data_IF_336761026658
#
_entry.id   IF_336761026658
#
_cell.length_a   1.000
_cell.length_b   1.000
_cell.length_c   1.000
_cell.angle_alpha   90.00
_cell.angle_beta   90.00
_cell.angle_gamma   90.00
#
_symmetry.space_group_name_H-M   'P 1'
#
loop_
_entity.id
_entity.type
_entity.pdbx_description
1 polymer ?
#
# COMPACT_ATOMS: atom_id res chain seq x y z
N UNK A 1 -11.46 2.53 -20.29
CA UNK A 1 -10.70 1.96 -19.63
C UNK A 1 -9.56 2.91 -18.89
N UNK A 2 -9.20 3.05 -18.16
CA UNK A 2 -7.84 3.73 -17.84
C UNK A 2 -6.56 3.53 -18.55
N UNK A 3 -6.12 4.15 -19.40
CA UNK A 3 -4.69 3.99 -20.06
C UNK A 3 -3.69 3.44 -18.45
N UNK A 4 -2.96 2.27 -19.48
CA UNK A 4 -1.95 1.58 -18.67
C UNK A 4 -0.87 2.34 -17.85
N UNK A 5 -0.55 3.62 -18.40
CA UNK A 5 0.13 4.80 -17.73
C UNK A 5 -0.26 5.08 -16.48
N UNK A 6 -1.51 5.51 -16.86
CA UNK A 6 -2.26 6.41 -15.62
C UNK A 6 -2.70 5.08 -14.48
N UNK A 7 -3.07 4.15 -14.67
CA UNK A 7 -2.52 2.99 -13.53
C UNK A 7 -1.61 2.72 -12.99
N UNK A 8 -0.51 2.67 -13.84
CA UNK A 8 0.85 2.54 -12.98
C UNK A 8 1.37 4.08 -12.10
N UNK A 9 0.86 5.33 -12.60
CA UNK A 9 0.86 6.16 -11.91
C UNK A 9 0.25 6.11 -10.47
N UNK A 10 -1.22 5.58 -10.54
CA UNK A 10 -2.39 5.90 -9.46
C UNK A 10 -1.13 4.53 -8.20
N UNK A 11 -1.01 3.58 -8.94
CA UNK A 11 -0.82 2.72 -7.93
C UNK A 11 1.03 2.64 -7.38
N UNK A 12 1.81 3.09 -8.58
CA UNK A 12 3.09 3.99 -7.79
C UNK A 12 2.85 4.71 -6.44
N UNK A 13 2.45 6.35 -7.02
CA UNK A 13 2.15 7.15 -6.32
C UNK A 13 1.16 7.06 -4.62
N UNK A 14 0.38 5.59 -5.03
CA UNK A 14 -0.43 5.14 -4.04
C UNK A 14 0.48 4.25 -2.67
N UNK A 15 1.37 3.29 -3.49
CA UNK A 15 1.61 2.98 -2.88
C UNK A 15 3.53 2.37 -2.36
N UNK A 16 4.37 3.51 -3.44
CA UNK A 16 5.54 3.60 -3.24
C UNK A 16 5.47 5.05 -3.01
N UNK A 17 4.97 6.03 -3.41
CA UNK A 17 4.86 7.24 -2.38
C UNK A 17 4.33 7.88 -1.55
N UNK A 18 3.20 6.55 -1.28
CA UNK A 18 2.49 7.02 0.42
C UNK A 18 1.05 8.07 0.18
N UNK A 19 1.41 8.70 -0.99
CA UNK A 19 -0.11 9.49 -1.26
C UNK A 19 -1.10 8.88 -1.06
N UNK A 20 -1.85 9.55 0.09
CA UNK A 20 -3.33 9.22 -0.19
C UNK A 20 -4.29 9.58 -1.22
N UNK A 21 -5.06 9.16 -1.34
CA UNK A 21 -6.02 9.02 -2.69
C UNK A 21 -6.70 10.33 -2.77
N UNK A 22 -7.38 10.68 -2.23
CA UNK A 22 -8.08 12.28 -2.07
C UNK A 22 -6.76 13.49 -2.79
N UNK A 23 -5.38 13.45 -1.99
CA UNK A 23 -4.33 14.26 -2.64
C UNK A 23 -4.34 14.21 -3.93
N UNK A 24 -4.43 12.84 -4.26
CA UNK A 24 -3.86 12.58 -5.71
C UNK A 24 -5.05 12.87 -6.75
N UNK A 25 -6.52 12.69 -6.13
CA UNK A 25 -7.46 13.82 -6.63
C UNK A 25 -7.34 14.86 -7.19
N UNK A 26 -6.83 15.84 -5.76
CA UNK A 26 -6.25 16.84 -6.08
C UNK A 26 -5.39 17.82 -7.14
N UNK A 27 -4.45 16.98 -7.22
CA UNK A 27 -3.02 16.74 -8.37
C UNK A 27 -4.02 16.59 -9.51
N UNK A 28 -5.14 15.44 -9.74
CA UNK A 28 -5.46 16.10 -11.26
C UNK A 28 -6.38 17.01 -11.31
N UNK A 29 -6.99 17.41 -10.16
CA UNK A 29 -8.36 18.15 -10.51
C UNK A 29 -7.48 19.14 -11.02
N UNK A 30 -5.93 19.54 -10.48
CA UNK A 30 -4.87 20.48 -11.06
C UNK A 30 -4.74 20.43 -12.34
N UNK A 31 -4.54 19.42 -12.70
CA UNK A 31 -3.96 19.11 -14.44
C UNK A 31 -5.66 19.00 -15.15
N UNK A 32 -6.76 19.63 -14.57
CA UNK A 32 -8.05 19.60 -15.37
C UNK A 32 -8.63 18.27 -15.48
N UNK A 33 -8.47 17.19 -14.61
CA UNK A 33 -9.06 15.83 -15.12
C UNK A 33 -9.57 15.56 -13.45
N UNK A 34 -11.12 15.20 -13.58
CA UNK A 34 -11.78 15.11 -12.28
C UNK A 34 -12.20 13.31 -12.05
N UNK A 35 -11.27 13.31 -11.38
CA UNK A 35 -11.28 11.60 -10.80
C UNK A 35 -11.24 11.01 -9.57
N UNK A 36 -12.94 11.12 -9.34
CA UNK A 36 -13.60 10.44 -7.60
C UNK A 36 -12.46 9.51 -7.30
N UNK A 37 -12.14 9.57 -5.95
CA UNK A 37 -11.30 8.74 -4.99
C UNK A 37 -12.03 7.25 -5.49
N UNK A 38 -13.38 7.20 -5.22
CA UNK A 38 -13.85 5.62 -5.53
C UNK A 38 -13.32 4.85 -6.63
N UNK A 39 -13.47 5.76 -7.98
CA UNK A 39 -12.69 5.18 -8.91
C UNK A 39 -11.45 4.82 -8.96
N UNK A 40 -10.67 5.51 -8.19
CA UNK A 40 -9.34 5.21 -8.33
C UNK A 40 -8.98 3.82 -7.07
N UNK A 41 -9.86 3.95 -6.01
CA UNK A 41 -9.78 3.02 -5.44
C UNK A 41 -10.49 1.59 -6.08
N UNK A 42 -11.07 1.44 -6.95
CA UNK A 42 -11.67 0.24 -7.49
C UNK A 42 -10.60 0.35 -8.75
N UNK A 43 -9.86 1.06 -9.42
CA UNK A 43 -8.98 0.00 -10.18
C UNK A 43 -7.56 -0.33 -9.49
N UNK A 44 -7.33 0.04 -8.37
CA UNK A 44 -6.11 -0.18 -7.42
C UNK A 44 -7.06 -1.74 -6.76
N UNK A 45 -8.32 -2.00 -6.03
CA UNK A 45 -8.71 -2.98 -6.02
C UNK A 45 -8.82 -4.23 -7.26
N UNK A 46 -9.10 -3.84 -8.76
CA UNK A 46 -8.25 -4.55 -9.64
C UNK A 46 -7.04 -4.66 -10.18
N UNK A 47 -6.35 -3.79 -10.06
CA UNK A 47 -4.65 -4.27 -10.30
C UNK A 47 -3.98 -4.93 -9.29
N UNK A 48 -4.83 -4.99 -8.19
CA UNK A 48 -4.44 -6.01 -6.98
C UNK A 48 -4.60 -7.31 -7.04
N UNK A 49 -6.48 -7.69 -7.81
CA UNK A 49 -6.96 -8.96 -8.24
C UNK A 49 -5.66 -9.41 -9.05
N UNK A 50 -5.38 -8.79 -9.90
CA UNK A 50 -4.39 -9.64 -11.58
C UNK A 50 -3.56 -9.55 -10.68
N UNK A 51 -2.58 -8.80 -9.87
CA UNK A 51 -1.29 -8.83 -9.57
C UNK A 51 -1.25 -10.31 -8.00
N UNK A 52 -2.09 -10.86 -7.67
CA UNK A 52 -2.72 -11.43 -6.80
C UNK A 52 -1.44 -12.85 -7.01
N UNK A 53 -1.47 -13.57 -7.99
CA UNK A 53 -0.86 -14.51 -8.28
C UNK A 53 0.83 -14.40 -7.81
N UNK A 54 0.92 -12.89 -8.60
CA UNK A 54 2.63 -12.93 -8.10
C UNK A 54 2.77 -12.53 -6.50
N UNK A 55 2.05 -11.83 -5.85
CA UNK A 55 2.11 -11.57 -4.38
C UNK A 55 2.40 -13.29 -3.57
N UNK A 56 1.32 -13.98 -4.32
CA UNK A 56 1.52 -15.44 -2.91
C UNK A 56 2.91 -15.66 -3.60
N UNK A 57 3.50 -15.65 -4.67
CA UNK A 57 4.64 -16.52 -5.34
C UNK A 57 5.65 -15.82 -4.88
N UNK A 58 5.59 -14.41 -4.65
CA UNK A 58 6.71 -13.50 -3.62
C UNK A 58 6.94 -13.90 -2.14
N UNK A 59 5.45 -13.95 -1.55
CA UNK A 59 5.07 -14.71 -0.29
C UNK A 59 6.08 -15.98 -0.13
N UNK A 60 5.74 -16.65 -0.88
CA UNK A 60 6.25 -18.21 -0.68
C UNK A 60 7.60 -18.37 -0.91
N UNK A 61 8.41 -17.26 -1.94
CA UNK A 61 9.86 -17.13 -2.22
C UNK A 61 9.92 -16.60 -0.48
N UNK A 62 9.67 -15.68 -0.08
CA UNK A 62 10.19 -15.29 1.48
C UNK A 62 10.21 -16.10 2.22
N UNK A 63 9.03 -16.65 2.12
CA UNK A 63 8.11 -18.05 3.46
C UNK A 63 9.38 -19.05 3.33
N UNK A 64 10.07 -19.48 2.21
CA UNK A 64 10.74 -20.65 2.18
C UNK A 64 12.40 -20.24 2.42
N UNK A 65 12.89 -19.02 2.49
CA UNK A 65 14.18 -18.49 2.61
C UNK A 65 15.00 -19.00 4.38
N UNK A 66 16.08 -19.32 4.59
CA UNK A 66 16.67 -19.57 6.17
C UNK A 66 16.75 -18.23 6.48
N UNK A 67 17.12 -17.48 6.02
CA UNK A 67 17.15 -15.65 6.91
C UNK A 67 16.24 -14.74 6.33
N UNK A 68 15.57 -14.50 7.60
CA UNK A 68 14.43 -13.21 6.48
C UNK A 68 14.93 -12.16 7.93
N UNK A 69 15.08 -11.40 7.17
CA UNK A 69 15.12 -9.83 7.66
C UNK A 69 13.71 -9.31 7.39
N UNK A 70 12.58 -8.98 9.08
CA UNK A 70 11.81 -8.54 9.29
C UNK A 70 12.37 -6.78 9.91
N UNK A 71 11.97 -5.79 9.52
CA UNK A 71 12.44 -4.90 9.85
C UNK A 71 10.69 -4.32 10.67
N UNK A 72 10.65 -4.53 12.30
CA UNK A 72 9.67 -4.51 12.88
C UNK A 72 9.41 -2.84 12.79
N UNK A 73 8.93 -2.22 12.20
CA UNK A 73 8.61 -0.46 12.14
C UNK A 73 7.00 -0.60 12.78
N UNK A 74 6.93 -0.09 14.04
CA UNK A 74 5.22 0.59 14.71
C UNK A 74 4.86 1.31 14.03
N UNK A 75 3.92 1.20 13.11
CA UNK A 75 3.02 2.43 12.95
C UNK A 75 2.34 2.95 13.41
N UNK A 76 2.44 4.02 14.57
CA UNK A 76 1.49 4.12 15.36
C UNK A 76 -0.06 4.60 14.79
N UNK A 77 -1.39 3.95 15.82
CA UNK A 77 -2.44 4.00 14.83
C UNK A 77 -2.97 5.50 15.39
N UNK A 78 -3.25 6.13 14.02
CA UNK A 78 -3.32 7.40 13.83
C UNK A 78 -4.61 8.13 14.19
N UNK A 79 -5.67 7.03 13.58
CA UNK A 79 -6.76 6.82 14.13
C UNK A 79 -7.42 7.24 15.22
N UNK A 80 -8.46 8.56 15.46
CA UNK A 80 -8.94 9.17 16.64
C UNK A 80 -9.43 8.02 17.89
N UNK A 81 -10.42 7.06 17.21
CA UNK A 81 -11.39 6.07 17.98
C UNK A 81 -10.08 4.98 18.65
N UNK A 82 -9.07 4.97 17.72
CA UNK A 82 -8.00 3.89 18.22
C UNK A 82 -7.24 4.54 19.44
N UNK A 83 -7.18 5.58 19.50
CA UNK A 83 -6.39 6.38 20.60
C UNK A 83 -7.13 6.57 22.18
N UNK A 84 -8.51 6.63 21.64
CA UNK A 84 -9.24 6.79 22.94
C UNK A 84 -9.35 5.54 23.55
N UNK A 85 -8.96 4.38 23.31
CA UNK A 85 -9.00 2.81 23.70
C UNK A 85 -7.55 2.42 23.77
N UNK A 86 -6.66 3.40 24.86
CA UNK A 86 -5.37 2.91 25.12
C UNK A 86 -5.22 1.84 26.14
N UNK A 87 -5.33 1.37 25.99
CA UNK A 87 -5.66 -0.44 26.98
C UNK A 87 -6.32 -1.33 25.87
N UNK A 88 -7.80 -1.56 24.61
CA UNK A 88 -8.56 -2.48 24.68
C UNK A 88 -8.49 -2.07 23.26
N UNK A 89 -7.98 -2.96 21.98
CA UNK A 89 -8.08 -3.58 21.00
C UNK A 89 -7.59 -2.42 20.01
N UNK A 90 -6.64 -1.55 20.00
CA UNK A 90 -6.29 -1.39 18.70
C UNK A 90 -5.19 -1.95 18.08
N UNK A 91 -5.16 -3.26 17.39
CA UNK A 91 -4.15 -3.92 16.56
C UNK A 91 -3.57 -2.77 16.28
N UNK A 92 -1.96 -2.17 16.50
CA UNK A 92 -1.41 -1.72 15.77
C UNK A 92 -0.68 -2.15 14.49
N UNK A 93 -1.23 -1.39 13.68
CA UNK A 93 -0.38 -2.01 12.18
C UNK A 93 1.12 -2.74 12.28
N UNK A 94 1.51 -4.14 11.99
CA UNK A 94 2.69 -4.50 11.90
C UNK A 94 2.72 -4.39 10.20
N UNK A 95 3.18 -3.21 10.17
CA UNK A 95 4.40 -3.47 8.65
C UNK A 95 5.28 -4.33 8.43
N UNK A 96 5.44 -5.41 7.95
CA UNK A 96 6.37 -5.92 8.05
C UNK A 96 7.35 -5.85 6.55
N UNK A 97 8.27 -4.97 6.67
CA UNK A 97 8.94 -4.88 5.75
C UNK A 97 10.25 -5.67 5.36
N UNK A 98 10.41 -6.65 4.55
CA UNK A 98 11.45 -7.76 4.27
C UNK A 98 12.14 -6.84 3.12
N UNK A 99 13.52 -6.28 3.58
CA UNK A 99 14.89 -6.09 2.99
C UNK A 99 15.70 -6.98 2.89
N UNK A 100 15.96 -7.32 1.24
CA UNK A 100 17.18 -8.02 1.23
C UNK A 100 18.14 -6.77 1.62
N UNK A 101 18.90 -7.31 2.48
CA UNK A 101 20.37 -7.07 2.40
C UNK A 101 21.57 -8.30 2.30
N UNK A 102 22.00 -8.53 1.20
CA UNK A 102 22.36 -9.62 1.15
C UNK A 102 24.52 -9.29 0.77
N UNK A 103 24.56 -7.98 1.17
CA UNK A 103 26.04 -8.07 1.33
C UNK A 103 27.23 -9.07 2.39
N UNK A 104 28.42 -9.68 1.37
CA UNK A 104 28.70 -10.45 1.99
C UNK A 104 29.37 -10.57 3.54
#
# INVERSE_FOLDING_TARGET
MAGTGLLAYILVSKFDDYLPLYRLNETFARKGADIPDSTMVDRCVHAMQVLQPLIERIETAIMTRDLRHADDTRSGCRIPRCQARAGQGCEEGQDLNFVRDQRP
#
